data_IF_935556056459
#
_entry.id   IF_935556056459
#
_cell.length_a   1.000
_cell.length_b   1.000
_cell.length_c   1.000
_cell.angle_alpha   90.00
_cell.angle_beta   90.00
_cell.angle_gamma   90.00
#
_symmetry.space_group_name_H-M   'P 1'
#
loop_
_entity.id
_entity.type
_entity.pdbx_description
1 polymer ?
#
# COMPACT_ATOMS: atom_id res chain seq x y z
N UNK A 1 -57.88 -13.85 12.20
CA UNK A 1 -57.32 -13.80 10.77
C UNK A 1 -57.71 -13.20 10.17
N UNK A 2 -59.39 -12.99 9.34
CA UNK A 2 -60.26 -12.05 8.62
C UNK A 2 -60.37 -10.57 8.98
N UNK A 3 -60.12 -10.24 10.45
CA UNK A 3 -60.43 -8.90 10.48
C UNK A 3 -59.06 -7.77 9.93
N UNK A 4 -58.26 -8.33 10.29
CA UNK A 4 -56.83 -7.58 9.66
C UNK A 4 -56.46 -7.79 8.15
N UNK A 5 -57.44 -8.62 7.35
CA UNK A 5 -56.93 -8.98 5.88
C UNK A 5 -58.43 -7.59 5.40
N UNK A 6 -59.07 -7.70 5.72
CA UNK A 6 -60.24 -6.44 5.55
C UNK A 6 -59.73 -5.18 5.75
N UNK A 7 -59.13 -5.06 7.34
CA UNK A 7 -58.42 -3.55 7.32
C UNK A 7 -57.80 -3.23 6.41
N UNK A 8 -56.45 -4.22 6.14
CA UNK A 8 -55.28 -4.07 4.80
C UNK A 8 -55.96 -3.87 3.40
N UNK A 9 -57.15 -4.77 2.95
CA UNK A 9 -58.28 -4.62 2.06
C UNK A 9 -58.10 -3.15 1.18
N UNK A 10 -59.41 -2.74 2.42
CA UNK A 10 -59.86 -1.00 2.73
C UNK A 10 -58.55 0.16 2.67
N UNK A 11 -57.62 -0.24 3.57
CA UNK A 11 -56.25 0.73 3.47
C UNK A 11 -55.91 1.06 1.95
N UNK A 12 -55.61 -0.50 1.39
CA UNK A 12 -55.09 -0.33 -0.48
C UNK A 12 -56.70 -0.02 -1.39
N UNK A 13 -57.70 -0.04 -1.14
CA UNK A 13 -59.09 -0.04 -1.61
C UNK A 13 -60.17 0.40 -1.06
N UNK A 14 -60.38 1.89 -0.62
CA UNK A 14 -61.02 2.87 0.36
C UNK A 14 -62.60 2.50 -0.23
N UNK A 15 -63.02 2.20 -1.13
CA UNK A 15 -63.88 2.38 -2.14
C UNK A 15 -64.46 0.78 -2.49
N UNK A 16 -64.07 -0.49 -1.66
CA UNK A 16 -64.25 -1.49 -1.88
C UNK A 16 -65.66 -2.09 -1.51
N UNK A 17 -66.60 -2.49 -2.46
CA UNK A 17 -67.89 -2.98 -2.16
C UNK A 17 -67.75 -4.51 -1.48
N UNK A 18 -67.32 -4.75 -0.37
CA UNK A 18 -67.32 -5.87 0.47
C UNK A 18 -68.79 -6.88 0.36
N UNK A 19 -69.77 -6.03 0.38
CA UNK A 19 -71.15 -6.98 0.08
C UNK A 19 -71.13 -7.63 -0.89
N UNK A 20 -70.34 -7.78 -2.05
CA UNK A 20 -69.89 -8.50 -3.36
C UNK A 20 -68.93 -9.48 -3.48
N UNK A 21 -68.08 -9.06 -2.53
CA UNK A 21 -66.79 -9.69 -2.79
C UNK A 21 -66.32 -10.53 -1.42
N UNK A 22 -66.03 -11.73 -1.83
CA UNK A 22 -65.08 -12.56 -0.10
C UNK A 22 -63.85 -12.56 -0.42
N UNK A 23 -63.16 -12.66 0.51
CA UNK A 23 -61.47 -12.72 0.92
C UNK A 23 -61.01 -13.63 1.69
N UNK A 24 -60.44 -14.76 1.41
CA UNK A 24 -59.53 -15.06 2.03
C UNK A 24 -57.78 -15.57 1.95
N UNK A 25 -57.16 -15.84 2.93
CA UNK A 25 -56.11 -16.18 2.80
C UNK A 25 -55.44 -17.71 2.16
N UNK A 26 -54.81 -17.88 0.76
CA UNK A 26 -54.75 -18.62 0.18
C UNK A 26 -53.30 -19.59 0.76
N UNK A 27 -52.65 -20.57 0.66
CA UNK A 27 -52.11 -21.52 0.92
C UNK A 27 -50.62 -20.86 1.36
N UNK A 28 -50.47 -20.29 0.78
CA UNK A 28 -49.21 -19.55 0.26
C UNK A 28 -48.87 -18.23 0.36
N UNK A 29 -49.89 -17.88 1.69
CA UNK A 29 -50.02 -16.44 2.13
C UNK A 29 -50.47 -15.24 0.48
N UNK A 30 -51.42 -15.79 -0.10
CA UNK A 30 -51.57 -15.27 -0.93
C UNK A 30 -52.80 -14.28 -0.51
N UNK A 31 -53.77 -13.19 -1.01
CA UNK A 31 -54.86 -12.88 -0.48
C UNK A 31 -55.70 -13.02 -2.14
N UNK A 32 -56.59 -14.20 -1.37
CA UNK A 32 -57.56 -14.28 -2.69
C UNK A 32 -59.08 -13.77 -2.32
N UNK A 33 -59.61 -12.67 -3.69
CA UNK A 33 -60.64 -12.89 -4.15
C UNK A 33 -61.81 -13.75 -4.69
N UNK A 34 -63.04 -13.11 -4.43
CA UNK A 34 -64.38 -13.93 -5.17
C UNK A 34 -65.44 -13.17 -5.30
N UNK A 35 -66.22 -13.20 -5.93
CA UNK A 35 -67.27 -12.15 -6.26
C UNK A 35 -68.48 -13.23 -6.18
N UNK A 36 -69.49 -12.87 -4.58
CA UNK A 36 -70.62 -13.50 -4.44
C UNK A 36 -71.35 -14.25 -5.79
N UNK A 37 -71.48 -15.15 -5.19
CA UNK A 37 -72.35 -15.70 -6.55
C UNK A 37 -71.26 -16.88 -7.54
N UNK A 38 -70.04 -16.50 -7.70
CA UNK A 38 -69.23 -17.14 -8.24
C UNK A 38 -68.37 -18.39 -7.63
N UNK A 39 -68.07 -19.64 -8.38
CA UNK A 39 -67.13 -20.44 -7.61
C UNK A 39 -65.29 -20.18 -7.42
N UNK A 40 -64.80 -19.35 -8.65
CA UNK A 40 -63.90 -19.12 -8.78
C UNK A 40 -63.19 -17.75 -7.79
N UNK A 41 -61.85 -18.63 -7.17
CA UNK A 41 -61.23 -17.86 -6.90
C UNK A 41 -60.25 -17.28 -7.57
N UNK A 42 -59.48 -16.02 -7.11
CA UNK A 42 -58.85 -14.95 -8.01
C UNK A 42 -57.69 -14.66 -7.12
N UNK A 43 -56.56 -14.77 -7.38
CA UNK A 43 -55.14 -14.00 -6.85
C UNK A 43 -55.24 -13.00 -6.74
N UNK A 44 -55.28 -11.63 -5.47
CA UNK A 44 -55.37 -10.04 -5.27
C UNK A 44 -54.18 -9.90 -5.43
N UNK A 45 -53.40 -10.36 -4.60
CA UNK A 45 -51.84 -9.95 -4.15
C UNK A 45 -51.27 -10.87 -3.85
N UNK A 46 -49.97 -11.55 -4.46
CA UNK A 46 -49.05 -11.97 -4.27
C UNK A 46 -48.44 -12.59 -2.82
N UNK A 47 -48.64 -11.78 -2.19
CA UNK A 47 -47.74 -11.92 -0.65
C UNK A 47 -48.90 -10.67 -0.01
N UNK A 48 -49.21 -10.60 1.46
CA UNK A 48 -49.75 -9.29 2.04
C UNK A 48 -49.08 -7.98 1.71
N UNK A 49 -47.66 -8.21 2.18
CA UNK A 49 -46.59 -7.19 1.55
C UNK A 49 -46.27 -6.69 0.37
N UNK A 50 -47.28 -7.31 -0.96
CA UNK A 50 -46.79 -6.92 -2.21
C UNK A 50 -48.01 -5.97 -2.62
N UNK A 51 -47.63 -5.35 -3.35
CA UNK A 51 -48.48 -4.14 -4.43
C UNK A 51 -48.83 -4.08 -5.62
N UNK A 52 -48.27 -5.41 -5.78
CA UNK A 52 -48.54 -6.28 -7.58
C UNK A 52 -49.77 -6.76 -7.28
N UNK A 53 -50.57 -6.53 -7.52
CA UNK A 53 -52.29 -6.84 -8.13
C UNK A 53 -52.16 -7.65 -10.14
N UNK A 54 -52.52 -8.77 -9.24
CA UNK A 54 -52.59 -9.62 -10.67
C UNK A 54 -53.37 -8.24 -11.72
N UNK A 55 -53.02 -8.75 -13.06
CA UNK A 55 -53.26 -8.04 -13.95
C UNK A 55 -54.82 -8.59 -14.43
N UNK A 56 -55.19 -9.99 -13.82
CA UNK A 56 -55.94 -10.63 -14.40
C UNK A 56 -57.23 -10.87 -13.68
N UNK A 57 -57.83 -9.82 -13.25
CA UNK A 57 -59.22 -9.77 -12.28
C UNK A 57 -59.99 -9.73 -13.01
N UNK A 58 -61.25 -10.33 -13.14
CA UNK A 58 -62.70 -10.23 -13.59
C UNK A 58 -63.15 -8.84 -13.45
N UNK A 59 -63.80 -8.13 -14.70
CA UNK A 59 -64.26 -6.61 -14.50
C UNK A 59 -65.31 -6.41 -13.43
N UNK A 60 -66.07 -7.91 -12.80
CA UNK A 60 -66.95 -7.52 -11.80
C UNK A 60 -66.37 -7.30 -10.53
N UNK A 61 -65.38 -8.04 -10.38
CA UNK A 61 -63.98 -7.54 -9.29
C UNK A 61 -63.44 -6.66 -9.01
N UNK A 62 -63.02 -6.20 -10.22
CA UNK A 62 -62.28 -4.61 -10.84
C UNK A 62 -63.61 -3.34 -10.21
N UNK A 63 -63.99 -3.41 -10.91
CA UNK A 63 -65.58 -2.74 -10.61
C UNK A 63 -65.93 -2.51 -8.83
N UNK A 64 -66.24 -3.86 -8.08
CA UNK A 64 -66.38 -4.17 -6.80
C UNK A 64 -65.31 -3.51 -6.07
N UNK A 65 -64.05 -3.58 -6.37
CA UNK A 65 -62.92 -3.14 -5.83
C UNK A 65 -62.46 -1.51 -5.61
N UNK A 66 -63.14 -1.45 -6.82
CA UNK A 66 -63.04 0.34 -6.57
C UNK A 66 -62.22 0.50 -7.17
N UNK A 67 -61.08 2.12 -7.66
CA UNK A 67 -59.82 2.33 -7.35
C UNK A 67 -58.93 2.57 -6.05
N UNK A 68 -57.24 2.07 -6.49
CA UNK A 68 -56.73 1.58 -5.21
C UNK A 68 -56.32 2.78 -4.64
N UNK A 69 -55.64 3.45 -3.69
CA UNK A 69 -55.48 4.26 -3.26
C UNK A 69 -53.65 4.51 -3.55
N UNK A 70 -53.87 5.70 -5.02
CA UNK A 70 -52.54 6.19 -5.27
C UNK A 70 -51.47 6.72 -4.55
N UNK A 71 -52.25 7.47 -3.52
CA UNK A 71 -51.19 8.49 -2.74
C UNK A 71 -50.02 7.93 -2.41
N UNK A 72 -50.93 6.80 -1.15
CA UNK A 72 -49.79 6.11 -0.31
C UNK A 72 -48.83 5.38 -0.80
N UNK A 73 -49.17 5.03 -2.53
CA UNK A 73 -48.49 3.99 -2.84
C UNK A 73 -47.19 5.20 -3.41
N UNK A 74 -47.37 6.36 -4.21
CA UNK A 74 -45.98 7.27 -4.63
C UNK A 74 -45.95 7.60 -3.09
N UNK A 75 -46.17 7.96 -2.25
CA UNK A 75 -45.31 8.35 -0.84
C UNK A 75 -44.14 7.33 -0.74
N UNK A 76 -44.80 6.20 -0.48
CA UNK A 76 -43.99 5.12 -0.21
C UNK A 76 -42.48 4.56 -1.52
N UNK A 77 -42.68 4.99 -2.48
CA UNK A 77 -42.23 4.96 -3.41
C UNK A 77 -40.98 5.97 -3.45
N UNK A 78 -41.42 6.98 -3.33
CA UNK A 78 -40.99 8.71 -3.14
C UNK A 78 -39.63 8.09 -1.92
N UNK A 79 -39.97 7.84 -0.47
CA UNK A 79 -39.21 7.36 0.70
C UNK A 79 -38.29 6.20 0.17
N UNK A 80 -38.41 5.23 -0.52
CA UNK A 80 -37.53 4.48 -0.80
C UNK A 80 -36.03 4.60 -1.92
N UNK A 81 -37.03 5.92 -2.84
CA UNK A 81 -36.05 6.05 -3.65
C UNK A 81 -34.87 6.86 -2.85
N UNK A 82 -35.70 7.83 -2.35
CA UNK A 82 -34.60 9.12 -1.80
C UNK A 82 -32.97 8.07 -0.79
N UNK A 83 -34.16 6.45 -0.03
CA UNK A 83 -32.94 6.30 0.58
C UNK A 83 -31.99 5.33 0.10
N UNK A 84 -32.64 4.90 -0.71
CA UNK A 84 -32.20 4.51 -2.44
C UNK A 84 -30.56 5.30 -2.95
N UNK A 85 -30.86 6.55 -2.82
CA UNK A 85 -30.16 7.30 -3.84
C UNK A 85 -29.13 7.98 -2.08
N UNK A 86 -29.52 8.07 -1.08
CA UNK A 86 -28.45 8.71 -0.21
C UNK A 86 -27.42 7.24 0.26
N UNK A 87 -28.14 6.46 0.04
CA UNK A 87 -27.16 5.08 0.28
C UNK A 87 -26.15 5.18 -1.08
N UNK A 88 -26.28 5.23 -2.18
CA UNK A 88 -25.51 5.67 -3.22
C UNK A 88 -24.59 6.69 -3.13
N UNK A 89 -24.60 7.84 -2.58
CA UNK A 89 -24.39 9.00 -2.29
C UNK A 89 -23.12 8.69 -1.33
N UNK A 90 -23.43 7.86 -0.06
CA UNK A 90 -22.37 7.98 0.87
C UNK A 90 -21.55 6.70 0.39
N UNK A 91 -21.74 5.69 -0.68
CA UNK A 91 -21.14 4.51 -1.35
C UNK A 91 -19.94 5.68 -2.60
N UNK A 92 -20.23 6.28 -3.15
CA UNK A 92 -19.78 7.09 -3.96
C UNK A 92 -18.79 8.05 -3.30
N UNK A 93 -18.92 9.03 -2.15
CA UNK A 93 -17.76 9.49 -1.10
C UNK A 93 -17.15 8.23 -0.29
N UNK A 94 -17.10 7.15 -0.76
CA UNK A 94 -16.44 6.37 0.51
C UNK A 94 -15.54 5.65 -1.24
N UNK A 95 -15.86 6.12 -2.32
CA UNK A 95 -14.77 5.15 -3.38
C UNK A 95 -13.81 6.13 -3.46
N UNK A 96 -14.34 7.67 -3.45
CA UNK A 96 -13.47 9.18 -3.99
C UNK A 96 -12.64 9.18 -2.76
N UNK A 97 -13.05 8.85 -1.58
CA UNK A 97 -12.00 8.99 -0.43
C UNK A 97 -10.71 7.75 -0.51
N UNK A 98 -11.67 6.94 -1.09
CA UNK A 98 -10.31 5.49 -1.15
C UNK A 98 -9.10 5.57 -2.30
N UNK A 99 -10.09 6.46 -3.40
CA UNK A 99 -9.35 6.72 -4.44
C UNK A 99 -7.97 7.92 -4.24
N UNK A 100 -8.37 9.24 -3.43
CA UNK A 100 -7.82 9.80 -3.25
C UNK A 100 -6.40 9.40 -2.29
N UNK A 101 -6.71 8.48 -1.29
CA UNK A 101 -5.56 8.06 -0.46
C UNK A 101 -4.88 7.04 -1.26
N UNK A 102 -5.21 6.75 -1.92
CA UNK A 102 -4.12 5.32 -3.16
C UNK A 102 -3.23 6.43 -4.37
N UNK A 103 -4.14 7.79 -4.50
CA UNK A 103 -3.12 8.26 -4.97
C UNK A 103 -2.09 9.28 -4.34
N UNK A 104 -2.34 9.16 -2.87
CA UNK A 104 -1.40 9.62 -1.65
C UNK A 104 -0.27 8.38 -1.51
N UNK A 105 -0.77 7.58 -1.20
CA UNK A 105 -0.16 6.06 -0.97
C UNK A 105 1.24 5.82 -2.43
N UNK A 106 0.84 6.19 -3.11
CA UNK A 106 1.35 6.09 -4.88
C UNK A 106 2.29 7.24 -4.84
N UNK A 107 2.30 8.64 -4.03
CA UNK A 107 3.07 10.11 -4.47
C UNK A 107 4.08 9.52 -2.89
N UNK A 108 3.54 8.76 -1.98
CA UNK A 108 4.60 8.35 -1.21
C UNK A 108 5.53 7.38 -1.09
N UNK A 109 5.29 6.57 -2.06
CA UNK A 109 5.83 5.13 -2.57
C UNK A 109 6.72 5.72 -3.84
N UNK A 110 6.29 6.61 -4.17
CA UNK A 110 7.89 7.47 -5.31
C UNK A 110 8.97 8.29 -4.77
N UNK A 111 8.13 8.78 -3.84
CA UNK A 111 9.73 9.41 -3.10
C UNK A 111 10.31 8.87 -1.94
N UNK A 112 9.86 7.78 -1.89
CA UNK A 112 10.23 6.66 -0.98
C UNK A 112 11.52 6.18 -1.87
N UNK A 113 11.09 5.95 -3.01
CA UNK A 113 11.76 5.51 -4.11
C UNK A 113 13.32 6.03 -4.45
N UNK A 114 12.35 7.19 -4.68
CA UNK A 114 13.61 7.91 -4.82
C UNK A 114 14.87 8.25 -3.77
N UNK A 115 14.53 8.75 -2.37
CA UNK A 115 15.19 8.54 -1.25
C UNK A 115 15.93 7.76 -1.19
N UNK A 116 15.41 6.53 -1.19
CA UNK A 116 16.36 5.01 -1.73
C UNK A 116 17.11 4.91 -2.32
N UNK A 117 16.84 5.74 -3.57
CA UNK A 117 17.59 5.48 -4.99
C UNK A 117 19.42 6.70 -5.02
N UNK A 118 18.92 7.76 -4.13
CA UNK A 118 19.79 8.72 -3.74
C UNK A 118 20.81 8.59 -2.47
N UNK A 119 20.08 7.70 -1.37
CA UNK A 119 21.32 6.72 -0.70
C UNK A 119 22.01 6.01 -0.99
N UNK A 120 21.55 5.16 -1.94
CA UNK A 120 22.30 3.94 -2.45
C UNK A 120 23.68 4.70 -3.29
N UNK A 121 23.34 5.93 -3.84
CA UNK A 121 24.11 6.50 -4.90
C UNK A 121 25.28 7.12 -4.07
N UNK A 122 24.69 7.83 -2.65
CA UNK A 122 25.89 8.40 -1.77
C UNK A 122 26.77 7.33 -0.88
N UNK A 123 25.73 6.19 -0.60
CA UNK A 123 26.46 5.13 -0.11
C UNK A 123 27.98 4.62 -0.79
N UNK A 124 27.45 4.10 -2.51
CA UNK A 124 28.52 3.90 -3.68
C UNK A 124 29.77 5.48 -3.25
N UNK A 125 29.11 6.43 -3.64
CA UNK A 125 30.16 7.23 -3.50
C UNK A 125 30.99 6.93 -2.46
N UNK A 126 30.65 6.96 -1.53
CA UNK A 126 31.24 7.17 -0.10
C UNK A 126 32.59 5.13 -0.18
N UNK A 127 31.74 4.10 -0.28
CA UNK A 127 32.75 3.53 -0.82
C UNK A 127 33.55 3.37 -1.56
N UNK A 128 33.47 4.37 -3.28
CA UNK A 128 34.51 4.38 -3.47
C UNK A 128 35.70 4.90 -3.34
N UNK A 129 35.41 6.18 -2.90
CA UNK A 129 36.14 7.46 -2.07
C UNK A 129 37.05 6.28 -0.96
N UNK A 130 36.62 5.62 -0.48
CA UNK A 130 37.13 4.78 0.57
C UNK A 130 38.83 3.81 -0.20
N UNK A 131 38.06 2.91 -0.87
CA UNK A 131 38.78 2.44 -1.82
C UNK A 131 39.71 2.89 -2.11
N UNK A 132 39.56 4.07 -2.99
CA UNK A 132 40.67 4.77 -3.59
C UNK A 132 41.39 5.32 -3.00
N UNK A 133 41.68 5.72 -0.91
CA UNK A 133 42.31 6.24 -0.39
C UNK A 133 42.66 4.98 0.43
N UNK A 134 42.43 3.86 0.20
CA UNK A 134 43.04 2.73 0.52
C UNK A 134 44.18 2.10 -0.30
N UNK A 135 43.82 2.25 -1.52
CA UNK A 135 44.72 2.29 -2.74
C UNK A 135 46.07 2.91 -2.73
N UNK A 136 45.93 4.37 -2.59
CA UNK A 136 46.61 5.38 -2.59
C UNK A 136 47.82 5.07 -0.93
N UNK A 137 47.17 5.12 -0.06
CA UNK A 137 47.94 4.46 0.64
C UNK A 137 48.60 2.97 0.72
N UNK A 138 47.95 2.52 0.17
CA UNK A 138 48.89 1.36 -0.06
C UNK A 138 49.99 1.32 -1.31
N UNK A 139 49.79 1.83 -2.14
CA UNK A 139 51.04 2.53 -3.01
C UNK A 139 52.01 3.46 -2.54
N UNK A 140 51.54 4.00 -1.44
CA UNK A 140 52.70 5.17 -0.42
C UNK A 140 53.42 4.10 0.41
N UNK A 141 52.80 3.02 1.01
CA UNK A 141 53.56 1.93 1.67
C UNK A 141 54.70 1.05 0.72
N UNK A 142 54.08 0.93 -0.05
CA UNK A 142 54.99 0.23 -1.36
C UNK A 142 56.22 1.05 -1.89
N UNK A 143 56.21 2.31 -1.90
CA UNK A 143 56.77 3.37 -2.31
C UNK A 143 58.15 3.44 -1.38
N UNK A 144 57.92 3.28 -0.16
CA UNK A 144 58.99 3.64 1.02
C UNK A 144 59.08 2.24 1.71
N UNK A 145 58.67 1.20 1.57
CA UNK A 145 59.45 0.01 1.46
C UNK A 145 60.29 -0.47 0.07
N UNK A 146 60.30 -0.08 -0.98
CA UNK A 146 61.20 -0.04 -2.46
C UNK A 146 62.14 0.93 -1.71
N UNK A 147 61.99 1.94 -1.08
CA UNK A 147 63.12 2.75 -1.27
C UNK A 147 63.99 2.94 0.25
N UNK A 148 63.41 1.97 1.64
CA UNK A 148 63.73 1.53 2.70
C UNK A 148 64.71 0.35 2.33
N UNK A 149 64.68 -0.88 1.41
CA UNK A 149 65.02 -1.68 0.44
C UNK A 149 66.29 -1.16 -0.35
N UNK A 150 66.41 -0.36 -0.54
CA UNK A 150 67.36 0.74 -1.89
C UNK A 150 68.04 1.00 -0.49
N UNK A 151 67.94 1.85 0.49
CA UNK A 151 68.25 2.55 1.47
C UNK A 151 69.72 1.38 2.77
N UNK A 152 68.86 0.36 2.17
CA UNK A 152 69.50 -0.84 3.09
C UNK A 152 70.45 -1.32 2.13
N UNK A 153 70.06 -1.66 1.08
CA UNK A 153 71.44 -1.92 0.25
C UNK A 153 72.13 -0.94 -0.02
N UNK A 154 72.62 -0.09 -0.01
CA UNK A 154 73.35 1.05 -0.64
C UNK A 154 74.18 1.02 0.61
N UNK A 155 73.38 1.15 1.93
CA UNK A 155 74.52 1.22 3.20
C UNK A 155 74.89 -0.72 3.19
N UNK A 156 74.82 -1.39 2.81
CA UNK A 156 75.68 -2.87 3.40
C UNK A 156 76.52 -2.64 2.05
N UNK A 157 76.35 -2.24 0.75
CA UNK A 157 77.75 -2.34 0.03
C UNK A 157 78.60 -1.06 0.10
N UNK A 158 77.84 0.12 1.00
CA UNK A 158 79.13 1.33 1.09
C UNK A 158 80.08 0.54 2.62
N UNK A 159 79.11 0.10 3.38
CA UNK A 159 79.65 -0.67 4.37
C UNK A 159 81.17 -2.32 4.04
N UNK A 160 80.55 -2.61 2.91
CA UNK A 160 81.43 -3.55 2.29
C UNK A 160 82.82 -2.88 1.85
N UNK A 161 82.52 -2.03 0.81
CA UNK A 161 83.08 -1.06 0.39
C UNK A 161 84.68 -0.40 1.43
N UNK A 162 83.69 0.37 2.86
CA UNK A 162 84.53 0.50 3.35
C UNK A 162 85.42 -0.47 4.44
N UNK A 163 85.06 -1.61 5.05
CA UNK A 163 85.42 -2.78 4.91
C UNK A 163 86.56 -3.19 4.30
N UNK A 164 86.26 -3.15 2.79
CA UNK A 164 87.43 -3.10 1.93
C UNK A 164 88.91 -1.87 2.38
N UNK A 165 88.60 -1.36 1.83
CA UNK A 165 88.92 0.13 2.07
C UNK A 165 90.00 0.39 3.66
N UNK A 166 89.26 -0.38 4.27
CA UNK A 166 90.17 -0.52 5.80
C UNK A 166 91.51 -1.31 5.44
N UNK A 167 91.11 -2.35 4.89
CA UNK A 167 91.88 -3.98 4.53
C UNK A 167 93.31 -3.15 3.55
N UNK A 168 92.88 -2.46 2.53
CA UNK A 168 93.83 -2.10 1.47
C UNK A 168 94.76 -0.93 2.34
N UNK A 169 94.18 -0.51 3.51
CA UNK A 169 94.96 0.45 4.21
C UNK A 169 95.87 0.23 5.52
N UNK A 170 95.66 -1.19 5.11
CA UNK A 170 96.32 -2.26 6.84
C UNK A 170 96.13 -1.25 8.46
N UNK A 171 94.41 -1.36 8.31
CA UNK A 171 94.35 -0.42 9.14
C UNK A 171 93.68 -1.58 10.67
N UNK A 172 94.51 -1.23 11.78
CA UNK A 172 94.31 -2.37 12.94
C UNK A 172 92.45 -2.18 12.98
N UNK A 173 91.96 -3.33 13.90
CA UNK A 173 90.70 -3.55 14.35
C UNK A 173 89.80 -2.06 15.08
N UNK A 174 91.38 -1.79 16.19
CA UNK A 174 90.96 -1.01 16.88
C UNK A 174 90.83 0.46 16.17
N UNK A 175 91.88 0.77 15.45
CA UNK A 175 91.76 2.23 14.62
C UNK A 175 90.58 2.04 14.09
N UNK A 176 89.91 1.35 13.15
CA UNK A 176 88.75 1.12 12.22
C UNK A 176 87.76 1.41 13.13
N UNK A 177 87.55 1.08 14.37
CA UNK A 177 86.44 1.39 15.34
C UNK A 177 86.36 2.56 15.98
N UNK A 178 87.39 3.10 16.28
CA UNK A 178 88.01 4.72 16.71
C UNK A 178 87.33 5.61 15.30
N UNK A 179 87.32 5.36 14.01
CA UNK A 179 87.28 5.87 12.76
C UNK A 179 85.88 5.98 12.86
N UNK A 180 84.81 4.50 12.80
CA UNK A 180 83.40 4.92 12.63
C UNK A 180 82.78 5.03 14.00
N UNK A 181 83.16 5.26 14.98
CA UNK A 181 82.71 6.37 15.77
C UNK A 181 83.05 7.91 16.13
N UNK A 182 83.70 8.33 15.11
CA UNK A 182 84.14 9.24 15.00
C UNK A 182 83.19 10.49 13.70
N UNK A 183 83.15 9.33 12.75
CA UNK A 183 82.50 9.22 11.52
C UNK A 183 80.64 9.68 11.70
N UNK A 184 80.65 8.65 12.72
CA UNK A 184 79.15 8.78 12.99
C UNK A 184 79.03 9.62 14.02
N UNK A 185 79.53 10.29 14.93
CA UNK A 185 79.22 11.64 15.52
C UNK A 185 79.45 12.85 15.35
N UNK A 186 80.12 12.48 13.86
CA UNK A 186 80.17 13.89 12.94
C UNK A 186 78.73 14.27 11.92
N UNK A 187 78.02 12.97 11.33
CA UNK A 187 77.34 12.88 11.05
C UNK A 187 75.81 13.09 11.55
N UNK A 188 76.14 13.14 12.84
CA UNK A 188 74.86 12.85 13.88
C UNK A 188 74.73 14.72 14.04
N UNK A 189 75.96 15.39 14.41
CA UNK A 189 76.29 16.60 14.21
C UNK A 189 76.07 17.52 13.30
N UNK A 190 75.36 17.22 11.76
CA UNK A 190 75.28 17.89 10.77
C UNK A 190 73.70 17.42 10.56
N UNK A 191 73.28 16.83 11.23
CA UNK A 191 71.19 16.25 10.82
C UNK A 191 70.73 16.82 11.78
N UNK A 192 71.37 17.70 13.43
CA UNK A 192 70.63 18.57 13.88
C UNK A 192 70.77 19.92 13.32
#
# INVERSE_FOLDING_TARGET
>A
MLRGLLDDVREKFPNVDLTRLNFQTGDKGQIQIQYQGRDKWYDLYQRRDSDRLTSNLPKEIKNALGRPNLMERLRENDENTNEAFEKFKTLMQRQQKGAEAMREVEGLKETMEEREAEYMRQNRLLLDAQKRELNDKNQRIIEMREQTDKALRDRDQAQKAFELALQDLDISKEEAKNLRTTIAGSLEERRQ
#
